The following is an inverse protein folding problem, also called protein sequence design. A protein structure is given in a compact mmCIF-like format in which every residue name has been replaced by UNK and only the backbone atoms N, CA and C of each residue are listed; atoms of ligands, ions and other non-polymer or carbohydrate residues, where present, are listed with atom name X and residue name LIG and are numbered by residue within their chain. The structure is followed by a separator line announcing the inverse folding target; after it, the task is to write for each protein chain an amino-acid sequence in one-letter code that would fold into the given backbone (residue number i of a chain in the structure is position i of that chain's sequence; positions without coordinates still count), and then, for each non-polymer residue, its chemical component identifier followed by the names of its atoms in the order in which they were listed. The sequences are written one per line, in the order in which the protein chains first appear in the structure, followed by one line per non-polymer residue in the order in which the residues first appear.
data_IF_473972028050
#
_entry.id   IF_473972028050
#
_cell.length_a   1.000
_cell.length_b   1.000
_cell.length_c   1.000
_cell.angle_alpha   90.00
_cell.angle_beta   90.00
_cell.angle_gamma   90.00
#
_symmetry.space_group_name_H-M   'P 1'
#
loop_
_entity.id
_entity.type
_entity.pdbx_description
1 polymer ?
#
# COMPACT_ATOMS: atom_id res chain seq x y z
N UNK A 1 -31.06 8.50 2.47
CA UNK A 1 -31.07 7.19 2.47
C UNK A 1 -30.11 7.14 1.11
N UNK A 2 -28.84 7.01 1.00
CA UNK A 2 -28.08 6.37 0.10
C UNK A 2 -26.94 5.32 0.26
N UNK A 3 -27.37 4.41 1.47
CA UNK A 3 -26.55 3.42 1.53
C UNK A 3 -26.46 1.39 1.06
N UNK A 4 -27.47 1.49 -0.02
CA UNK A 4 -27.75 0.10 -0.60
C UNK A 4 -26.84 0.22 -1.89
N UNK A 5 -26.16 1.29 -2.73
CA UNK A 5 -25.72 1.05 -3.97
C UNK A 5 -24.15 1.03 -3.24
N UNK A 6 -23.57 1.69 -2.68
CA UNK A 6 -22.34 1.49 -2.45
C UNK A 6 -21.78 0.13 -2.05
N UNK A 7 -22.11 -0.56 -1.76
CA UNK A 7 -21.87 -2.04 -1.22
C UNK A 7 -21.92 -2.92 -2.62
N UNK A 8 -22.64 -2.84 -3.45
CA UNK A 8 -22.43 -3.26 -5.02
C UNK A 8 -21.61 -2.73 -5.17
N UNK A 9 -21.02 -1.58 -5.77
CA UNK A 9 -19.99 -0.97 -6.76
C UNK A 9 -18.60 -1.87 -5.71
N UNK A 10 -18.65 -1.62 -4.50
CA UNK A 10 -17.27 -2.30 -3.83
C UNK A 10 -16.84 -3.37 -4.27
N UNK A 11 -17.66 -4.02 -4.17
CA UNK A 11 -18.13 -5.83 -4.28
C UNK A 11 -17.30 -6.18 -5.56
N UNK A 12 -18.07 -5.34 -7.37
CA UNK A 12 -17.87 -5.08 -7.91
C UNK A 12 -16.35 -5.24 -8.23
N UNK A 13 -15.94 -4.04 -7.88
CA UNK A 13 -14.80 -3.34 -7.66
C UNK A 13 -13.49 -4.17 -7.39
N UNK A 14 -13.77 -4.98 -6.30
CA UNK A 14 -12.68 -6.53 -5.69
C UNK A 14 -12.73 -7.36 -6.13
N UNK A 15 -14.09 -7.86 -6.89
CA UNK A 15 -13.62 -8.77 -7.66
C UNK A 15 -13.11 -8.60 -9.25
N UNK A 16 -13.40 -7.29 -9.81
CA UNK A 16 -12.89 -7.29 -11.11
C UNK A 16 -11.40 -6.80 -10.75
N UNK A 17 -10.82 -6.38 -9.76
CA UNK A 17 -9.20 -6.37 -9.02
C UNK A 17 -8.52 -7.50 -8.95
N UNK A 18 -9.33 -8.62 -8.32
CA UNK A 18 -8.32 -10.21 -8.24
C UNK A 18 -9.00 -10.98 -9.24
N UNK A 19 -9.53 -11.05 -10.26
CA UNK A 19 -9.68 -11.13 -11.51
C UNK A 19 -8.46 -10.47 -12.09
N UNK A 20 -8.25 -9.49 -12.13
CA UNK A 20 -7.39 -8.89 -12.96
C UNK A 20 -5.75 -9.74 -12.45
N UNK A 21 -5.59 -9.63 -11.07
CA UNK A 21 -4.32 -10.31 -10.00
C UNK A 21 -4.58 -12.18 -10.58
N UNK A 22 -5.38 -12.86 -11.08
CA UNK A 22 -5.48 -14.38 -11.88
C UNK A 22 -4.99 -13.95 -13.02
N UNK A 23 -5.34 -13.31 -13.16
CA UNK A 23 -4.89 -13.05 -15.12
C UNK A 23 -3.25 -12.85 -14.93
N UNK A 24 -2.91 -11.83 -14.26
CA UNK A 24 -1.66 -11.13 -14.43
C UNK A 24 -0.91 -12.55 -13.63
N UNK A 25 -1.28 -12.93 -12.60
CA UNK A 25 -0.32 -14.22 -11.99
C UNK A 25 -0.23 -15.41 -12.78
N UNK A 26 -1.11 -15.71 -13.84
CA UNK A 26 -0.84 -17.05 -14.48
C UNK A 26 0.27 -16.19 -15.90
N UNK A 27 -0.24 -15.10 -16.18
CA UNK A 27 0.62 -14.55 -16.87
C UNK A 27 2.33 -14.65 -16.67
N UNK A 28 2.73 -14.24 -15.71
CA UNK A 28 3.99 -14.41 -15.03
C UNK A 28 4.69 -15.46 -15.40
N UNK A 29 3.72 -16.84 -15.09
CA UNK A 29 4.43 -18.34 -15.47
C UNK A 29 4.66 -18.43 -16.51
N UNK A 30 4.57 -17.55 -17.51
CA UNK A 30 5.42 -17.62 -18.58
C UNK A 30 6.68 -17.41 -18.57
N UNK A 31 7.56 -16.98 -17.61
CA UNK A 31 9.42 -16.91 -17.32
C UNK A 31 9.44 -18.44 -16.88
N UNK A 32 9.21 -19.21 -16.22
CA UNK A 32 9.61 -20.38 -15.54
C UNK A 32 8.85 -21.24 -16.48
N UNK A 33 8.20 -21.25 -16.92
CA UNK A 33 7.84 -22.15 -18.43
C UNK A 33 8.30 -22.17 -19.39
N UNK A 34 8.99 -20.54 -19.98
CA UNK A 34 9.74 -20.48 -20.77
C UNK A 34 11.27 -21.28 -20.50
N UNK A 35 11.78 -21.07 -19.80
CA UNK A 35 13.18 -21.84 -19.25
C UNK A 35 13.21 -23.23 -19.03
N UNK A 36 11.98 -23.46 -18.15
CA UNK A 36 11.64 -25.08 -18.39
C UNK A 36 11.62 -26.06 -19.70
N UNK A 37 11.23 -25.12 -21.00
CA UNK A 37 11.44 -25.67 -22.23
C UNK A 37 12.29 -24.96 -23.22
N UNK A 38 12.94 -23.69 -22.60
CA UNK A 38 14.24 -24.06 -22.88
C UNK A 38 15.30 -24.95 -22.70
N UNK A 39 15.34 -25.66 -21.68
CA UNK A 39 16.21 -26.74 -20.90
C UNK A 39 16.27 -27.56 -21.37
N UNK A 40 14.54 -28.07 -21.47
CA UNK A 40 14.46 -29.70 -21.97
C UNK A 40 14.40 -30.01 -23.45
N UNK A 41 13.56 -28.93 -24.01
CA UNK A 41 13.63 -29.10 -25.32
C UNK A 41 14.56 -28.63 -26.06
N UNK A 42 14.55 -26.96 -25.89
CA UNK A 42 15.84 -26.08 -26.81
C UNK A 42 17.19 -26.75 -26.95
N UNK A 43 17.59 -26.86 -25.58
CA UNK A 43 19.13 -27.65 -24.99
C UNK A 43 19.13 -29.11 -25.92
N UNK A 44 18.74 -29.91 -25.62
CA UNK A 44 18.80 -31.31 -26.11
C UNK A 44 18.84 -31.13 -27.81
N UNK A 45 17.76 -30.88 -28.27
CA UNK A 45 17.43 -30.82 -29.74
C UNK A 45 18.02 -29.91 -30.62
N UNK A 46 18.75 -28.79 -29.94
CA UNK A 46 19.44 -27.94 -30.56
C UNK A 46 18.59 -26.83 -32.07
N UNK A 47 17.75 -27.11 -31.70
CA UNK A 47 16.47 -26.59 -32.91
C UNK A 47 16.20 -24.98 -32.43
N UNK A 48 16.18 -23.98 -33.06
CA UNK A 48 16.33 -23.02 -33.00
C UNK A 48 15.07 -22.33 -33.63
N UNK A 49 14.71 -23.13 -34.60
CA UNK A 49 13.09 -22.28 -34.76
C UNK A 49 12.02 -22.52 -33.42
N UNK A 50 12.18 -23.84 -32.85
CA UNK A 50 11.53 -23.85 -31.58
C UNK A 50 11.28 -22.96 -30.57
N UNK A 51 12.93 -22.64 -30.45
CA UNK A 51 13.52 -20.96 -29.97
C UNK A 51 13.08 -20.26 -29.76
N UNK A 52 12.60 -19.54 -31.11
CA UNK A 52 11.88 -18.20 -31.94
C UNK A 52 10.53 -17.99 -31.44
N UNK A 53 10.21 -19.20 -31.95
CA UNK A 53 8.83 -19.53 -31.60
C UNK A 53 8.36 -19.28 -30.11
N UNK A 54 9.16 -19.97 -29.11
CA UNK A 54 8.95 -19.57 -27.75
C UNK A 54 9.40 -18.19 -26.71
N UNK A 55 10.29 -17.68 -27.85
CA UNK A 55 10.63 -16.36 -27.50
C UNK A 55 9.94 -15.23 -27.87
N UNK A 56 9.23 -15.32 -29.04
CA UNK A 56 8.19 -14.98 -29.48
C UNK A 56 6.62 -14.47 -28.12
N UNK A 57 6.38 -15.58 -28.10
CA UNK A 57 5.41 -15.93 -27.20
C UNK A 57 5.57 -15.29 -25.85
N UNK A 58 7.39 -15.76 -25.29
CA UNK A 58 7.40 -15.02 -24.08
C UNK A 58 7.13 -13.41 -24.33
N UNK A 59 8.06 -12.88 -24.99
CA UNK A 59 7.77 -11.52 -25.55
C UNK A 59 6.35 -11.00 -25.76
N UNK A 60 5.77 -11.36 -26.35
CA UNK A 60 3.70 -11.06 -26.53
C UNK A 60 3.57 -11.26 -25.37
N UNK A 61 3.81 -11.88 -24.16
CA UNK A 61 3.17 -12.17 -23.44
C UNK A 61 3.28 -11.21 -21.95
N UNK A 62 4.82 -11.30 -22.06
CA UNK A 62 5.40 -10.05 -21.14
C UNK A 62 4.79 -8.67 -21.66
N UNK A 63 4.60 -8.64 -22.87
CA UNK A 63 4.59 -6.96 -23.38
C UNK A 63 2.96 -7.02 -22.39
N UNK A 64 2.02 -7.84 -23.18
CA UNK A 64 0.88 -8.16 -22.58
C UNK A 64 1.21 -8.14 -20.52
N UNK A 65 1.25 -8.65 -20.26
CA UNK A 65 1.49 -8.54 -18.57
C UNK A 65 1.97 -6.94 -18.35
N UNK A 66 2.96 -6.49 -19.06
CA UNK A 66 2.96 -4.85 -18.29
C UNK A 66 2.47 -3.47 -19.31
N UNK A 67 0.98 -4.02 -20.20
CA UNK A 67 0.26 -3.48 -20.32
C UNK A 67 -0.84 -3.72 -19.28
N UNK A 68 -1.29 -4.63 -19.17
CA UNK A 68 -2.00 -5.28 -18.01
C UNK A 68 -1.60 -4.97 -16.56
N UNK A 69 -0.55 -4.64 -16.13
CA UNK A 69 -0.22 -3.82 -14.80
C UNK A 69 -0.46 -2.48 -14.93
N UNK A 70 -0.27 -1.65 -16.32
CA UNK A 70 -0.50 -0.41 -16.86
C UNK A 70 -2.15 0.22 -16.00
N UNK A 71 -2.45 -0.63 -17.01
CA UNK A 71 -4.42 -0.40 -16.66
C UNK A 71 -4.72 -1.05 -15.52
N UNK A 72 -4.13 -1.76 -14.48
CA UNK A 72 -4.69 -2.29 -13.46
C UNK A 72 -4.16 -0.96 -12.44
N UNK A 73 -3.40 -0.53 -12.79
CA UNK A 73 -2.71 1.07 -11.67
C UNK A 73 -3.71 1.94 -12.25
N UNK A 74 -4.08 2.24 -13.55
CA UNK A 74 -5.25 3.26 -13.82
C UNK A 74 -6.53 3.23 -13.20
N UNK A 75 -7.26 1.35 -13.19
CA UNK A 75 -8.18 0.94 -12.84
C UNK A 75 -8.85 1.37 -11.32
N UNK A 76 -7.20 1.05 -10.23
CA UNK A 76 -6.85 1.56 -9.11
C UNK A 76 -7.07 2.87 -8.51
N UNK A 77 -6.72 3.76 -9.12
CA UNK A 77 -6.41 5.05 -9.14
C UNK A 77 -7.87 5.51 -9.32
N UNK A 78 -8.45 5.18 -10.50
CA UNK A 78 -9.94 5.76 -10.26
C UNK A 78 -11.36 5.39 -10.15
N UNK A 79 -10.74 3.97 -9.21
CA UNK A 79 -11.54 3.32 -8.37
C UNK A 79 -11.09 4.16 -6.89
N UNK A 80 -10.05 4.54 -6.08
CA UNK A 80 -10.17 5.87 -5.51
C UNK A 80 -10.72 7.06 -5.40
N UNK A 81 -10.43 7.58 -6.48
CA UNK A 81 -11.28 8.58 -7.06
C UNK A 81 -13.34 8.50 -7.06
N UNK A 82 -13.69 7.96 -6.82
CA UNK A 82 -14.95 7.56 -6.99
C UNK A 82 -15.38 7.23 -5.75
N UNK A 83 -14.30 6.20 -4.91
CA UNK A 83 -14.54 6.34 -3.60
C UNK A 83 -14.71 7.69 -2.92
N UNK A 84 -13.56 8.74 -3.40
CA UNK A 84 -13.48 9.87 -2.91
C UNK A 84 -15.11 10.85 -3.29
N UNK A 85 -15.49 10.90 -4.45
CA UNK A 85 -16.73 11.46 -4.71
C UNK A 85 -17.78 11.05 -3.82
N UNK A 86 -17.91 9.46 -3.62
CA UNK A 86 -19.04 8.70 -3.16
C UNK A 86 -19.21 8.80 -1.85
N UNK A 87 -18.12 8.89 -0.92
CA UNK A 87 -18.00 9.20 0.39
C UNK A 87 -17.45 10.64 1.31
N UNK A 88 -17.33 11.61 0.30
CA UNK A 88 -16.42 12.76 0.06
C UNK A 88 -17.81 13.45 0.95
N UNK A 89 -19.02 13.30 0.45
CA UNK A 89 -19.85 14.18 0.74
C UNK A 89 -20.41 13.89 2.47
N UNK A 90 -20.23 12.48 2.76
CA UNK A 90 -20.66 11.70 4.30
C UNK A 90 -19.59 12.30 4.81
N UNK A 91 -18.46 12.34 4.54
CA UNK A 91 -16.81 12.84 5.48
C UNK A 91 -17.19 13.85 5.54
N UNK A 92 -17.69 15.23 4.54
CA UNK A 92 -17.61 16.50 5.30
C UNK A 92 -18.47 16.54 6.37
N UNK A 93 -19.80 16.29 5.56
CA UNK A 93 -20.40 16.20 6.94
C UNK A 93 -20.82 15.50 8.11
N UNK A 94 -19.95 14.71 8.37
CA UNK A 94 -19.09 13.58 9.67
C UNK A 94 -17.72 15.03 9.96
N UNK A 95 -17.43 15.59 9.47
CA UNK A 95 -16.68 16.60 9.46
C UNK A 95 -17.22 18.17 10.56
N UNK A 96 -18.25 17.97 9.61
CA UNK A 96 -19.25 19.37 10.37
C UNK A 96 -19.54 18.95 11.25
N UNK A 97 -20.51 17.87 11.63
CA UNK A 97 -21.49 17.62 13.10
C UNK A 97 -20.54 16.76 14.02
N UNK A 98 -19.17 16.50 13.54
CA UNK A 98 -18.58 15.87 14.75
C UNK A 98 -18.52 16.64 15.73
N UNK A 99 -17.92 15.97 17.06
CA UNK A 99 -17.75 16.68 18.83
C UNK A 99 -16.50 17.68 18.60
N UNK A 100 -15.49 17.55 17.82
CA UNK A 100 -14.74 18.81 17.44
C UNK A 100 -14.99 19.66 16.18
N UNK A 101 -16.29 19.53 15.39
CA UNK A 101 -16.55 20.47 14.40
C UNK A 101 -16.33 22.06 14.60
N UNK A 102 -16.99 22.31 15.75
CA UNK A 102 -16.34 23.61 16.60
C UNK A 102 -14.93 24.13 16.35
N UNK A 103 -14.04 23.21 16.55
CA UNK A 103 -12.73 23.16 16.17
C UNK A 103 -12.09 23.74 14.56
N UNK A 104 -12.73 23.06 14.15
CA UNK A 104 -12.34 23.32 12.34
C UNK A 104 -11.53 21.71 12.03
N UNK A 105 -12.21 20.80 13.19
CA UNK A 105 -11.58 19.49 12.62
C UNK A 105 -11.45 18.84 11.72
N UNK A 106 -10.57 18.62 10.54
CA UNK A 106 -11.29 17.95 9.39
C UNK A 106 -10.34 16.63 9.37
N UNK A 107 -10.40 16.00 10.51
CA UNK A 107 -10.00 14.69 10.50
C UNK A 107 -11.00 13.45 9.51
N UNK A 108 -12.06 13.68 9.89
CA UNK A 108 -13.05 12.97 8.60
C UNK A 108 -12.22 13.07 7.48
N UNK A 109 -12.04 13.65 7.08
CA UNK A 109 -11.19 14.20 5.36
C UNK A 109 -9.81 13.82 4.93
N UNK A 110 -9.31 13.75 6.49
CA UNK A 110 -7.61 13.31 6.21
C UNK A 110 -7.70 11.68 6.22
N UNK A 111 -8.75 10.94 6.75
CA UNK A 111 -9.02 9.63 7.14
C UNK A 111 -9.72 9.52 5.84
N UNK A 112 -10.26 9.64 4.92
CA UNK A 112 -10.80 9.80 3.59
C UNK A 112 -9.57 9.99 2.61
N UNK A 113 -8.76 11.03 2.75
CA UNK A 113 -7.46 11.12 2.15
C UNK A 113 -6.55 10.14 1.93
N UNK A 114 -6.40 9.45 3.23
CA UNK A 114 -5.07 7.87 3.55
C UNK A 114 -5.76 7.08 3.17
N UNK A 115 -7.05 6.87 3.22
CA UNK A 115 -7.51 5.07 2.18
C UNK A 115 -7.76 5.72 1.14
N UNK A 116 -8.02 6.63 0.10
CA UNK A 116 -7.68 6.80 -1.19
C UNK A 116 -6.47 6.96 -1.35
N UNK A 117 -5.43 7.22 -0.52
CA UNK A 117 -4.24 7.29 -0.90
C UNK A 117 -3.73 5.36 -0.86
N UNK A 118 -4.12 4.99 0.59
CA UNK A 118 -4.10 3.39 0.15
C UNK A 118 -4.41 2.49 -1.13
N UNK A 119 -5.43 2.86 -1.78
CA UNK A 119 -6.28 1.80 -3.18
C UNK A 119 -5.57 2.60 -3.74
N UNK A 120 -5.23 3.90 -4.35
CA UNK A 120 -4.57 4.37 -5.37
C UNK A 120 -3.03 3.92 -5.26
N UNK A 121 -2.31 3.16 -3.58
CA UNK A 121 -1.42 3.02 -3.82
C UNK A 121 -0.95 1.28 -4.85
N UNK A 122 0.27 0.72 -5.13
CA UNK A 122 0.97 -0.16 -6.02
C UNK A 122 0.38 -1.56 -4.36
N UNK A 123 0.38 -0.96 -3.19
CA UNK A 123 0.22 -2.10 -2.45
C UNK A 123 -0.85 -2.54 -2.40
N UNK A 124 -2.08 -1.91 -2.40
CA UNK A 124 -3.29 -2.73 -2.55
C UNK A 124 -3.06 -3.87 -3.13
N UNK A 125 -2.29 -3.62 -4.71
CA UNK A 125 -2.23 -5.16 -5.11
C UNK A 125 -1.56 -6.19 -4.89
N UNK A 126 -0.57 -6.56 -3.74
CA UNK A 126 -0.09 -7.41 -3.15
C UNK A 126 -1.41 -7.98 -2.29
N UNK A 127 -1.86 -7.37 -1.50
CA UNK A 127 -2.94 -8.16 -1.22
C UNK A 127 -4.04 -8.91 -1.94
N UNK A 128 -4.11 -8.50 -3.10
CA UNK A 128 -4.59 -9.48 -4.43
C UNK A 128 -3.72 -10.82 -4.83
N UNK A 129 -2.25 -10.58 -4.42
CA UNK A 129 -1.61 -11.33 -5.01
C UNK A 129 -1.05 -12.82 -3.85
N UNK A 130 -1.27 -11.79 -2.98
CA UNK A 130 -1.17 -12.76 -2.00
C UNK A 130 -1.70 -14.69 -1.66
N UNK A 131 -3.17 -14.68 -1.90
CA UNK A 131 -3.22 -15.93 -2.29
C UNK A 131 -2.80 -16.84 -3.42
N UNK A 132 -1.96 -16.08 -4.62
CA UNK A 132 -1.28 -16.62 -5.67
C UNK A 132 0.17 -17.57 -4.96
N UNK A 133 0.87 -16.49 -3.63
CA UNK A 133 2.03 -16.95 -3.34
C UNK A 133 2.05 -18.55 -2.88
N UNK A 134 1.39 -19.30 -2.16
CA UNK A 134 0.93 -20.45 -1.75
C UNK A 134 1.14 -21.34 -2.65
N UNK A 135 -0.39 -20.89 -3.43
CA UNK A 135 -0.07 -21.83 -5.39
C UNK A 135 1.18 -22.16 -6.13
N UNK A 136 2.11 -20.79 -6.20
CA UNK A 136 3.00 -20.74 -6.58
C UNK A 136 4.28 -21.89 -5.93
N UNK A 137 4.29 -22.07 -4.36
CA UNK A 137 4.96 -22.57 -3.77
C UNK A 137 4.79 -23.96 -3.85
N UNK A 138 3.45 -24.28 -3.39
CA UNK A 138 2.75 -25.80 -3.96
C UNK A 138 2.85 -26.32 -5.64
N UNK A 139 2.83 -25.05 -6.47
CA UNK A 139 3.19 -25.99 -7.99
C UNK A 139 5.24 -26.18 -8.04
N UNK A 140 5.53 -25.34 -6.91
CA UNK A 140 7.12 -25.90 -7.46
C UNK A 140 7.66 -26.86 -6.59
N UNK A 141 7.02 -27.79 -5.40
CA UNK A 141 6.95 -28.97 -5.26
C UNK A 141 6.67 -30.21 -5.95
N UNK A 142 5.82 -29.80 -7.07
CA UNK A 142 6.08 -30.72 -8.53
C UNK A 142 6.95 -30.89 -9.28
N UNK A 143 7.86 -29.26 -9.18
CA UNK A 143 8.63 -29.35 -10.17
C UNK A 143 10.50 -29.91 -9.51
N UNK A 144 10.64 -29.43 -7.96
CA UNK A 144 11.21 -29.73 -7.79
C UNK A 144 11.26 -29.69 -6.15
N UNK A 145 11.03 -31.04 -4.75
CA UNK A 145 11.10 -30.99 -3.64
C UNK A 145 11.92 -30.34 -2.88
N UNK A 146 13.54 -30.45 -3.06
CA UNK A 146 14.16 -29.47 -2.16
C UNK A 146 14.40 -27.85 -2.67
N UNK A 147 13.94 -27.75 -4.22
CA UNK A 147 13.66 -25.87 -4.31
C UNK A 147 12.14 -25.46 -3.31
N UNK A 148 11.22 -26.06 -3.61
CA UNK A 148 10.63 -26.10 -2.99
C UNK A 148 10.28 -25.98 -1.02
N UNK A 149 11.74 -26.71 -0.69
CA UNK A 149 11.84 -26.75 0.84
C UNK A 149 12.57 -25.52 1.02
N UNK A 150 13.74 -25.12 0.02
CA UNK A 150 14.57 -23.96 0.40
C UNK A 150 13.22 -22.65 -0.01
N UNK A 151 12.77 -22.39 -0.56
CA UNK A 151 11.73 -21.29 -0.70
C UNK A 151 10.81 -21.54 -0.01
N UNK A 152 10.46 -22.53 0.74
CA UNK A 152 9.51 -22.27 2.00
C UNK A 152 10.23 -22.17 3.25
N UNK A 153 11.24 -22.44 3.82
CA UNK A 153 12.26 -22.08 4.78
C UNK A 153 12.47 -20.33 4.28
N UNK A 154 12.99 -19.99 3.31
CA UNK A 154 13.10 -18.72 2.83
C UNK A 154 11.66 -17.64 2.90
N UNK A 155 10.42 -18.20 2.93
CA UNK A 155 9.69 -17.81 3.38
C UNK A 155 9.09 -17.34 4.78
N UNK A 156 9.07 -18.67 5.68
CA UNK A 156 9.04 -18.79 6.83
C UNK A 156 10.05 -17.88 7.77
N UNK A 157 10.97 -17.41 7.09
CA UNK A 157 12.14 -16.72 7.43
C UNK A 157 11.92 -14.89 7.07
N UNK A 158 11.41 -14.93 5.98
CA UNK A 158 11.20 -13.28 5.54
C UNK A 158 9.95 -13.12 6.38
N UNK A 159 8.72 -14.12 6.64
CA UNK A 159 7.53 -13.68 7.65
C UNK A 159 8.24 -13.71 9.02
N UNK A 160 8.83 -14.14 9.60
CA UNK A 160 9.40 -13.74 10.78
C UNK A 160 10.61 -12.46 10.80
N UNK A 161 11.36 -11.90 10.15
CA UNK A 161 11.79 -10.47 9.94
C UNK A 161 10.81 -9.70 9.78
N UNK A 162 10.08 -9.73 8.67
CA UNK A 162 8.87 -8.67 8.65
C UNK A 162 8.05 -8.65 9.99
N UNK A 163 7.39 -9.97 10.87
CA UNK A 163 6.70 -9.66 11.83
C UNK A 163 7.33 -9.62 13.26
N UNK A 164 8.91 -9.37 13.57
CA UNK A 164 10.10 -8.27 14.23
C UNK A 164 9.90 -7.34 13.95
N UNK A 165 9.88 -7.01 13.04
CA UNK A 165 9.76 -5.12 12.27
C UNK A 165 9.23 -4.74 12.51
N UNK A 166 7.49 -5.77 12.10
CA UNK A 166 6.47 -4.81 12.41
C UNK A 166 6.13 -4.42 14.36
N UNK A 167 6.33 -5.37 15.01
CA UNK A 167 6.34 -5.61 16.55
C UNK A 167 7.53 -4.74 17.05
N UNK A 168 8.52 -4.61 16.05
CA UNK A 168 9.31 -3.38 16.55
C UNK A 168 8.62 -2.38 16.38
N UNK A 169 8.38 -1.74 14.99
CA UNK A 169 7.88 -0.56 14.33
C UNK A 169 7.08 -0.33 15.28
N UNK A 170 5.89 -0.70 15.16
CA UNK A 170 4.12 -0.87 15.65
C UNK A 170 4.27 0.26 16.78
N UNK A 171 5.22 -0.06 18.20
CA UNK A 171 4.93 1.07 19.01
C UNK A 171 5.33 2.02 18.85
N UNK A 172 6.54 2.48 18.48
CA UNK A 172 7.32 3.75 18.31
C UNK A 172 6.71 4.93 17.58
N UNK A 173 5.80 3.63 16.36
CA UNK A 173 5.50 4.50 15.18
C UNK A 173 4.15 5.03 15.24
N UNK A 174 3.15 3.93 16.54
CA UNK A 174 2.28 5.36 17.17
C UNK A 174 2.72 6.04 17.70
N UNK A 175 3.81 6.55 18.86
CA UNK A 175 3.86 7.04 19.20
C UNK A 175 4.82 8.44 18.90
N UNK A 176 5.29 8.06 17.88
CA UNK A 176 5.47 9.47 16.84
C UNK A 176 4.76 9.91 15.99
N UNK A 177 3.77 9.12 15.52
CA UNK A 177 2.60 9.53 14.89
C UNK A 177 1.75 10.59 16.18
N UNK A 178 1.67 10.02 17.12
CA UNK A 178 0.78 11.09 18.33
C UNK A 178 1.49 12.14 18.34
N UNK A 179 2.78 11.87 18.23
CA UNK A 179 3.61 13.34 19.05
C UNK A 179 3.39 14.54 18.16
N UNK A 180 3.49 13.78 16.68
CA UNK A 180 3.47 15.16 15.61
C UNK A 180 2.32 15.44 15.42
N UNK A 181 1.13 14.25 15.18
CA UNK A 181 -0.32 15.19 15.50
C UNK A 181 -0.90 16.48 16.80
N UNK A 182 0.04 15.85 18.18
CA UNK A 182 -0.15 16.95 18.96
C UNK A 182 0.56 18.02 18.41
N UNK A 183 1.95 18.10 18.26
CA UNK A 183 2.90 19.49 17.76
C UNK A 183 1.60 19.98 16.46
N UNK A 184 1.09 19.29 15.57
CA UNK A 184 0.43 20.07 14.94
C UNK A 184 -0.93 21.12 15.20
N UNK A 185 -1.76 20.09 16.30
CA UNK A 185 -2.88 20.83 16.74
C UNK A 185 -2.43 22.32 17.78
N UNK A 186 -1.35 21.71 18.25
CA UNK A 186 -0.94 22.89 18.98
C UNK A 186 -0.59 24.31 18.08
N UNK A 187 -0.05 23.75 16.76
CA UNK A 187 0.20 24.98 15.46
C UNK A 187 -0.84 25.52 15.31
N UNK A 188 -2.28 24.99 15.16
CA UNK A 188 -3.29 25.43 14.27
C UNK A 188 -4.05 26.00 15.45
N UNK A 189 -3.61 25.65 17.46
CA UNK A 189 -4.11 26.28 18.09
C UNK A 189 -3.93 27.96 17.84
N UNK A 190 -2.49 27.91 17.85
CA UNK A 190 -2.04 28.98 18.00
C UNK A 190 -2.19 30.12 16.92
N UNK A 191 -2.51 29.80 15.52
CA UNK A 191 -2.68 29.80 14.28
C UNK A 191 -4.04 30.36 14.51
N UNK A 192 -4.98 29.86 15.28
CA UNK A 192 -6.58 30.24 15.44
C UNK A 192 -6.79 31.65 16.28
N UNK A 193 -5.53 31.26 17.06
CA UNK A 193 -6.55 32.41 18.23
C UNK A 193 -4.76 33.19 18.24
N UNK A 194 -4.23 33.61 16.76
CA UNK A 194 -3.09 34.01 16.90
C UNK A 194 -3.30 35.73 17.73
N UNK A 195 -4.82 36.57 17.46
CA UNK A 195 -5.06 37.82 17.37
C UNK A 195 -4.79 37.86 19.26
N UNK A 196 -5.11 37.09 19.65
CA UNK A 196 -5.12 36.82 21.50
C UNK A 196 -3.53 36.56 22.19
N UNK A 197 -3.05 35.75 21.07
CA UNK A 197 -1.51 35.25 21.42
C UNK A 197 -0.32 36.87 21.14
N UNK A 198 -0.90 37.39 20.27
CA UNK A 198 -0.65 38.66 19.97
C UNK A 198 -0.20 39.81 20.81
N UNK A 199 -1.89 40.26 21.25
CA UNK A 199 -2.37 40.99 22.15
C UNK A 199 -1.93 41.01 23.50
N UNK A 200 -1.48 39.78 23.80
CA UNK A 200 -1.03 39.25 25.45
C UNK A 200 0.72 38.99 25.26
N UNK A 201 1.62 39.63 24.08
CA UNK A 201 2.98 39.63 23.81
C UNK A 201 3.43 37.90 23.92
N UNK A 202 2.55 36.94 23.68
CA UNK A 202 2.67 35.45 24.11
C UNK A 202 3.53 35.09 22.81
N UNK A 203 3.58 35.70 21.45
CA UNK A 203 3.82 35.11 20.43
C UNK A 203 5.68 34.10 20.63
N UNK A 204 6.54 35.31 21.12
CA UNK A 204 7.72 34.40 21.26
C UNK A 204 7.80 33.11 22.15
N UNK A 205 6.73 32.77 23.01
CA UNK A 205 6.26 31.64 23.79
C UNK A 205 6.11 30.83 23.35
N UNK A 206 4.75 31.00 22.28
CA UNK A 206 4.09 30.00 21.74
C UNK A 206 4.69 29.40 20.86
N UNK A 207 5.83 29.86 19.94
CA UNK A 207 6.70 29.62 18.96
C UNK A 207 7.72 28.66 19.99
N UNK A 208 8.55 28.92 20.68
CA UNK A 208 9.47 27.77 21.51
C UNK A 208 8.57 26.56 22.50
N UNK A 209 7.38 27.34 22.81
CA UNK A 209 6.71 25.80 23.17
C UNK A 209 6.16 24.69 21.94
N UNK A 210 5.66 25.61 20.56
CA UNK A 210 5.95 24.72 19.53
C UNK A 210 7.13 23.87 19.31
N UNK A 211 7.98 24.58 18.92
CA UNK A 211 9.44 23.74 18.76
C UNK A 211 9.70 22.84 19.40
N UNK A 212 9.87 22.89 20.55
CA UNK A 212 9.99 21.71 21.83
C UNK A 212 9.29 20.87 21.60
N UNK A 213 8.10 20.62 21.54
CA UNK A 213 7.01 19.66 20.93
C UNK A 213 7.32 19.47 19.61
N UNK A 214 7.22 20.02 18.54
CA UNK A 214 7.99 19.52 17.17
C UNK A 214 9.03 19.24 17.20
N UNK A 215 10.48 19.14 17.68
CA UNK A 215 11.50 18.64 17.92
C UNK A 215 11.35 17.12 18.64
N UNK A 216 10.73 17.02 19.41
CA UNK A 216 10.57 15.81 20.48
C UNK A 216 10.02 15.02 19.46
N UNK A 217 9.07 15.48 18.56
CA UNK A 217 8.41 14.54 17.37
C UNK A 217 9.27 14.28 16.25
N UNK A 218 10.27 14.63 16.03
CA UNK A 218 11.32 14.74 15.03
C UNK A 218 12.50 13.27 15.67
N UNK A 219 12.46 13.92 16.61
CA UNK A 219 13.71 12.97 17.84
C UNK A 219 12.07 11.08 17.74
N UNK A 220 11.55 11.78 18.14
CA UNK A 220 10.72 9.83 17.75
C UNK A 220 10.37 9.41 16.56
N UNK A 221 10.18 10.69 15.68
CA UNK A 221 10.25 9.75 13.97
C UNK A 221 11.65 9.07 13.27
N UNK A 222 12.76 9.84 13.86
CA UNK A 222 14.40 9.74 13.89
C UNK A 222 14.54 8.04 14.51
N UNK A 223 14.35 8.14 15.79
CA UNK A 223 14.07 6.27 16.36
C UNK A 223 13.65 5.74 15.66
N UNK A 224 12.17 5.89 14.56
CA UNK A 224 11.72 4.91 13.86
C UNK A 224 12.31 4.42 12.55
N UNK A 225 13.15 5.71 11.83
CA UNK A 225 13.29 5.46 10.72
C UNK A 225 15.03 4.87 10.94
N UNK A 226 15.66 4.98 12.11
CA UNK A 226 16.94 3.48 12.38
C UNK A 226 16.77 2.23 12.92
N UNK A 227 14.93 1.82 13.55
CA UNK A 227 14.56 1.07 13.74
C UNK A 227 14.37 0.40 12.23
N UNK A 228 13.65 1.23 11.28
CA UNK A 228 13.16 0.43 9.43
C UNK A 228 14.87 0.42 8.78
N UNK A 229 16.00 0.60 8.86
CA UNK A 229 17.15 0.87 8.37
C UNK A 229 18.23 -0.34 8.56
N UNK A 230 17.40 -1.25 9.82
CA UNK A 230 17.91 -2.80 9.73
C UNK A 230 17.21 -3.58 9.38
#
# INVERSE_FOLDING_TARGET
MPSYTNRRVLSKSVVEMGLFSAVMNTLVLVLPLYMLQVYDRVLPAANLDTLTYLTLLALSTLLLFGVLEVVRGVYASRLAARLDVSLGTSSFLAAMSGPRAGLGDVQALRDLATVRGFIASRTIFFLFDLPFGPIFVGLLYFIHPLLFLVTVVGAVLMVAIAMLNQVASSRPGKEAAESLNASMNSAQAFARNFETVRALGMVSNAIEFWGTRFSGSLHASDGLARINAF
#
